data_IF_291235790950
#
_entry.id   IF_291235790950
#
_cell.length_a   1.000
_cell.length_b   1.000
_cell.length_c   1.000
_cell.angle_alpha   90.00
_cell.angle_beta   90.00
_cell.angle_gamma   90.00
#
_symmetry.space_group_name_H-M   'P 1'
#
loop_
_entity.id
_entity.type
_entity.pdbx_description
1 polymer ?
#
# COMPACT_ATOMS: atom_id res chain seq x y z
N UNK A 1 -15.81 -43.05 -18.94
CA UNK A 1 -15.01 -42.60 -18.37
C UNK A 1 -13.91 -41.15 -18.25
N UNK A 2 -13.38 -40.83 -19.50
CA UNK A 2 -12.72 -39.82 -19.70
C UNK A 2 -13.05 -38.29 -19.96
N UNK A 3 -14.03 -37.88 -19.55
CA UNK A 3 -14.65 -36.44 -19.93
C UNK A 3 -15.06 -35.40 -18.64
N UNK A 4 -14.59 -36.20 -17.52
CA UNK A 4 -15.04 -36.01 -15.74
C UNK A 4 -13.76 -34.69 -15.38
N UNK A 5 -12.90 -35.43 -15.84
CA UNK A 5 -11.23 -34.51 -15.34
C UNK A 5 -11.00 -33.59 -16.03
N UNK A 6 -12.13 -32.96 -17.30
CA UNK A 6 -11.56 -31.90 -18.26
C UNK A 6 -11.63 -30.83 -17.65
N UNK A 7 -13.17 -30.34 -16.29
CA UNK A 7 -13.48 -28.89 -15.82
C UNK A 7 -12.34 -28.75 -14.97
N UNK A 8 -11.49 -29.83 -14.31
CA UNK A 8 -10.60 -30.17 -13.33
C UNK A 8 -9.23 -28.76 -14.03
N UNK A 9 -8.81 -29.30 -15.02
CA UNK A 9 -7.83 -28.96 -15.49
C UNK A 9 -8.10 -27.62 -15.98
N UNK A 10 -9.40 -26.94 -16.59
CA UNK A 10 -9.61 -25.75 -16.94
C UNK A 10 -9.52 -25.19 -15.61
N UNK A 11 -9.77 -24.76 -14.40
CA UNK A 11 -9.81 -24.23 -12.99
C UNK A 11 -8.89 -23.58 -12.64
N UNK A 12 -7.20 -24.58 -13.44
CA UNK A 12 -6.24 -24.02 -13.04
C UNK A 12 -5.85 -22.98 -13.78
N UNK A 13 -6.21 -22.45 -14.94
CA UNK A 13 -5.57 -21.49 -15.98
C UNK A 13 -6.24 -20.23 -15.54
N UNK A 14 -5.85 -19.50 -14.06
CA UNK A 14 -6.43 -18.26 -13.68
C UNK A 14 -5.54 -17.29 -14.09
N UNK A 15 -5.73 -16.16 -14.21
CA UNK A 15 -4.57 -15.47 -14.65
C UNK A 15 -3.35 -14.53 -13.93
N UNK A 16 -2.14 -15.04 -14.55
CA UNK A 16 -1.35 -14.53 -13.72
C UNK A 16 -1.31 -12.69 -13.89
N UNK A 17 -2.12 -12.23 -14.42
CA UNK A 17 -2.20 -10.73 -15.13
C UNK A 17 -2.57 -9.62 -13.30
N UNK A 18 -2.05 -10.05 -12.74
CA UNK A 18 -1.38 -8.83 -11.46
C UNK A 18 -1.04 -7.97 -11.46
N UNK A 19 -0.56 -7.16 -12.98
CA UNK A 19 0.45 -6.16 -12.92
C UNK A 19 -0.99 -5.05 -13.36
N UNK A 20 -1.34 -4.47 -12.04
CA UNK A 20 -2.12 -3.16 -12.19
C UNK A 20 -1.18 -2.03 -12.79
N UNK A 21 -1.16 -1.17 -13.92
CA UNK A 21 -0.05 0.15 -14.44
C UNK A 21 -0.63 1.15 -13.60
N UNK A 22 -0.27 1.40 -12.10
CA UNK A 22 -0.43 2.38 -11.57
C UNK A 22 0.18 3.53 -12.35
N UNK A 23 -1.33 4.47 -12.35
CA UNK A 23 -0.52 5.80 -13.05
C UNK A 23 -0.22 6.81 -12.20
N UNK A 24 1.13 7.44 -12.42
CA UNK A 24 0.89 8.42 -11.45
C UNK A 24 -0.36 9.38 -11.49
N UNK A 25 -0.72 9.64 -12.29
CA UNK A 25 -2.12 10.71 -12.39
C UNK A 25 -3.19 9.95 -11.82
N UNK A 26 -3.30 9.30 -11.65
CA UNK A 26 -4.48 8.05 -10.94
C UNK A 26 -4.34 8.44 -9.78
N UNK A 27 -3.09 8.45 -9.04
CA UNK A 27 -2.59 8.12 -7.48
C UNK A 27 -3.35 9.64 -7.12
N UNK A 28 -3.10 11.15 -7.86
CA UNK A 28 -4.15 12.08 -7.18
C UNK A 28 -5.07 12.53 -7.36
N UNK A 29 -5.56 11.65 -6.68
CA UNK A 29 -7.38 11.96 -6.23
C UNK A 29 -7.17 12.46 -5.20
N UNK A 30 -8.69 13.04 -5.46
CA UNK A 30 -9.15 14.28 -4.06
C UNK A 30 -8.65 13.68 -2.45
N UNK A 31 -8.86 12.73 -2.75
CA UNK A 31 -8.11 12.10 -0.90
C UNK A 31 -7.11 11.33 -0.82
N UNK A 32 -6.18 11.70 -0.18
CA UNK A 32 -5.04 10.76 -0.18
C UNK A 32 -5.15 9.67 0.62
N UNK A 33 -3.77 8.69 0.14
CA UNK A 33 -3.89 7.50 0.33
C UNK A 33 -4.39 6.71 1.67
N UNK A 34 -3.48 8.07 2.24
CA UNK A 34 -3.56 7.79 4.10
C UNK A 34 -5.20 8.15 3.99
N UNK A 35 -6.03 8.71 3.97
CA UNK A 35 -7.47 8.99 4.35
C UNK A 35 -7.92 7.72 2.98
N UNK A 36 -7.71 7.27 2.77
CA UNK A 36 -8.43 5.85 1.93
C UNK A 36 -8.00 4.79 3.11
N UNK A 37 -6.97 4.56 3.49
CA UNK A 37 -6.37 3.66 4.52
C UNK A 37 -7.49 3.81 5.53
N UNK A 38 -7.29 5.23 6.38
CA UNK A 38 -8.63 5.42 7.49
C UNK A 38 -9.45 4.69 6.94
N UNK A 39 -10.43 5.54 6.18
CA UNK A 39 -11.67 4.97 5.49
C UNK A 39 -11.89 3.05 5.71
N UNK A 40 -11.18 2.43 5.10
CA UNK A 40 -10.86 0.75 5.25
C UNK A 40 -10.71 0.61 6.97
N UNK A 41 -10.45 0.59 7.82
CA UNK A 41 -10.53 0.88 8.66
C UNK A 41 -11.65 0.88 9.66
N UNK A 42 -12.25 2.27 9.42
CA UNK A 42 -13.85 2.46 9.94
C UNK A 42 -14.82 1.51 8.97
N UNK A 43 -14.23 0.88 7.72
CA UNK A 43 -15.28 0.14 6.97
C UNK A 43 -15.05 -1.77 7.52
N UNK A 44 -13.51 -2.01 7.86
CA UNK A 44 -13.84 -3.18 9.00
C UNK A 44 -14.14 -2.88 10.40
N UNK A 45 -14.95 -2.37 10.75
CA UNK A 45 -15.67 -1.67 12.07
C UNK A 45 -14.89 -1.91 13.32
N UNK A 46 -13.39 -1.63 13.27
CA UNK A 46 -12.56 -0.59 13.57
C UNK A 46 -12.89 0.61 14.26
N UNK A 47 -13.31 1.06 13.97
CA UNK A 47 -14.13 2.41 14.79
C UNK A 47 -14.03 2.66 16.36
N UNK A 48 -13.45 3.50 16.85
CA UNK A 48 -14.04 3.65 18.13
C UNK A 48 -12.71 2.63 18.80
N UNK A 49 -12.35 1.63 18.16
CA UNK A 49 -11.18 0.69 19.21
C UNK A 49 -10.08 1.56 19.37
N UNK A 50 -9.39 0.90 20.18
CA UNK A 50 -8.28 1.59 21.18
C UNK A 50 -7.29 0.86 19.24
N UNK A 51 -7.16 -0.10 18.88
CA UNK A 51 -6.52 -0.64 17.54
C UNK A 51 -6.74 1.17 16.81
N UNK A 52 -7.85 0.87 16.37
CA UNK A 52 -8.01 2.30 15.31
C UNK A 52 -7.46 3.53 15.71
N UNK A 53 -7.72 4.13 16.94
CA UNK A 53 -6.68 5.14 17.31
C UNK A 53 -5.06 5.27 17.23
N UNK A 54 -4.72 4.40 17.49
CA UNK A 54 -3.18 3.60 17.31
C UNK A 54 -2.96 3.89 16.16
N UNK A 55 -3.58 3.11 14.98
CA UNK A 55 -3.30 3.04 13.80
C UNK A 55 -3.15 4.68 13.21
N UNK A 56 -4.47 5.37 13.38
CA UNK A 56 -4.64 6.96 13.11
C UNK A 56 -3.62 8.04 13.62
N UNK A 57 -3.29 7.91 15.13
CA UNK A 57 -1.70 8.70 15.90
C UNK A 57 -0.78 7.68 14.95
N UNK A 58 -0.44 6.84 14.64
CA UNK A 58 0.88 6.57 14.11
C UNK A 58 0.85 7.04 12.87
N UNK A 59 0.42 6.74 11.86
CA UNK A 59 0.08 7.34 10.41
C UNK A 59 0.39 8.88 10.49
N UNK A 60 -0.69 9.79 11.76
CA UNK A 60 -0.22 11.49 11.42
C UNK A 60 0.80 11.22 11.81
N UNK A 61 1.64 10.83 13.02
CA UNK A 61 2.94 11.01 13.45
C UNK A 61 4.08 11.09 12.36
N UNK A 62 3.99 9.86 11.50
CA UNK A 62 4.92 9.53 10.21
C UNK A 62 4.96 10.45 9.14
N UNK A 63 4.00 11.14 8.98
CA UNK A 63 2.99 12.05 7.80
C UNK A 63 4.13 13.86 8.29
N UNK A 64 3.84 13.83 9.29
CA UNK A 64 4.45 15.53 10.41
C UNK A 64 6.23 15.07 10.38
N UNK A 65 6.57 14.16 10.60
CA UNK A 65 7.85 13.83 11.29
C UNK A 65 8.32 12.64 10.40
N UNK A 66 8.65 12.95 9.21
CA UNK A 66 9.51 12.09 7.90
C UNK A 66 10.83 12.46 8.19
N UNK A 67 11.37 11.42 8.02
CA UNK A 67 12.75 11.54 7.73
C UNK A 67 12.92 12.02 6.17
N UNK A 68 13.38 13.11 5.64
CA UNK A 68 14.39 12.97 4.33
C UNK A 68 15.84 11.92 4.11
N UNK A 69 15.77 11.37 2.68
CA UNK A 69 16.27 10.18 1.80
C UNK A 69 16.93 10.69 0.98
N UNK A 70 17.90 10.39 0.41
CA UNK A 70 18.38 10.73 -0.49
C UNK A 70 18.34 9.30 -1.85
N UNK A 71 18.24 9.29 -2.69
CA UNK A 71 17.94 8.14 -4.13
C UNK A 71 18.75 7.96 -4.08
N UNK A 72 19.51 6.28 -3.97
CA UNK A 72 18.76 5.49 -4.50
C UNK A 72 19.14 5.04 -2.66
N UNK A 73 17.74 4.83 -2.06
CA UNK A 73 17.93 4.28 -0.94
C UNK A 73 16.87 2.96 -0.22
N UNK A 74 17.56 2.32 0.72
CA UNK A 74 17.00 0.82 0.49
C UNK A 74 16.34 0.82 2.32
N UNK A 75 15.65 1.03 2.32
CA UNK A 75 14.52 0.73 3.86
C UNK A 75 14.98 -0.70 4.36
N UNK A 76 15.07 -0.72 5.50
CA UNK A 76 15.17 -2.28 6.31
C UNK A 76 14.54 -1.96 7.48
N UNK A 77 13.25 -2.57 7.42
CA UNK A 77 12.18 -2.74 8.60
C UNK A 77 11.40 -3.75 8.74
N UNK A 78 11.19 -3.94 10.23
CA UNK A 78 9.89 -5.39 10.78
C UNK A 78 9.11 -4.27 11.20
N UNK A 79 7.49 -5.05 10.30
CA UNK A 79 6.65 -4.34 10.83
C UNK A 79 5.76 -5.58 11.52
N UNK A 80 5.73 -5.56 12.74
CA UNK A 80 5.24 -6.59 13.59
C UNK A 80 3.35 -6.74 13.04
N UNK A 81 2.78 -7.76 13.15
CA UNK A 81 1.33 -7.59 12.70
C UNK A 81 0.45 -7.29 13.45
N UNK A 82 1.01 -7.27 15.31
CA UNK A 82 0.32 -6.84 15.98
C UNK A 82 0.32 -5.60 17.06
N UNK A 83 1.69 -4.57 16.28
CA UNK A 83 2.10 -3.57 16.51
C UNK A 83 1.81 -2.62 15.60
N UNK A 84 0.91 -1.76 16.02
CA UNK A 84 0.70 -0.44 15.28
C UNK A 84 1.75 0.17 14.94
N UNK A 85 2.67 0.38 14.04
CA UNK A 85 3.40 1.16 13.74
C UNK A 85 3.49 1.67 12.14
N UNK A 86 4.10 2.71 12.30
CA UNK A 86 3.96 3.60 10.49
C UNK A 86 5.94 3.82 10.66
N UNK A 87 6.49 4.22 9.36
CA UNK A 87 7.20 4.56 9.07
C UNK A 87 7.15 5.63 7.78
N UNK A 88 7.71 7.12 7.53
CA UNK A 88 7.49 7.84 6.84
C UNK A 88 9.25 8.36 6.04
N UNK A 89 8.77 8.05 4.82
CA UNK A 89 9.89 8.80 3.98
C UNK A 89 9.82 9.90 3.05
N UNK A 90 10.50 11.02 2.70
CA UNK A 90 10.85 11.98 1.90
C UNK A 90 11.91 12.02 1.00
N UNK A 91 11.48 12.13 -0.18
CA UNK A 91 12.16 12.04 -1.21
C UNK A 91 12.64 13.04 -2.16
N UNK A 92 13.37 13.98 -2.59
CA UNK A 92 13.16 14.48 -3.87
C UNK A 92 12.95 13.63 -4.80
N UNK A 93 11.36 13.71 -5.56
CA UNK A 93 10.87 13.69 -7.03
C UNK A 93 11.55 13.94 -7.78
N UNK A 94 12.98 13.31 -8.32
CA UNK A 94 13.83 13.66 -9.51
C UNK A 94 13.00 13.45 -11.41
N UNK A 95 12.48 14.41 -11.62
CA UNK A 95 11.98 14.33 -13.00
C UNK A 95 13.21 13.39 -13.74
N UNK A 96 12.80 12.44 -14.75
CA UNK A 96 13.75 12.16 -15.74
C UNK A 96 14.46 13.49 -16.71
N UNK A 97 15.84 13.57 -15.97
CA UNK A 97 16.29 14.34 -16.89
C UNK A 97 16.64 13.59 -18.27
N UNK A 98 15.87 13.29 -19.68
CA UNK A 98 16.64 12.65 -20.40
C UNK A 98 17.75 13.77 -20.89
N UNK A 99 18.65 13.53 -20.89
CA UNK A 99 20.01 13.47 -21.67
C UNK A 99 19.73 13.08 -23.07
N UNK A 100 19.97 13.55 -23.94
CA UNK A 100 19.93 13.31 -25.38
C UNK A 100 18.32 13.63 -25.87
#
# INVERSE_FOLDING_TARGET
>A
MRLIFYPFILGLAMPLSSCSEISLKSTFQARSPYEQYVRSLQKAALEGSALFQNWQEAGQRVLSDSSQVTLPYREQGYFAADQPKASGLRFEAGGESRSA
#
